data_IF_158911029864
#
_entry.id   IF_158911029864
#
_cell.length_a   1.000
_cell.length_b   1.000
_cell.length_c   1.000
_cell.angle_alpha   90.00
_cell.angle_beta   90.00
_cell.angle_gamma   90.00
#
_symmetry.space_group_name_H-M   'P 1'
#
loop_
_entity.id
_entity.type
_entity.pdbx_description
1 polymer ?
#
# COMPACT_ATOMS: atom_id res chain seq x y z
N UNK A 1 -9.11 3.27 35.53
CA UNK A 1 -10.59 3.55 34.34
C UNK A 1 -11.48 3.65 35.48
N UNK A 2 -12.19 2.46 36.00
CA UNK A 2 -13.43 2.49 36.70
C UNK A 2 -13.75 3.76 37.64
N UNK A 3 -12.57 4.15 38.76
CA UNK A 3 -12.77 5.00 39.54
C UNK A 3 -13.11 6.60 38.98
N UNK A 4 -12.65 6.44 37.45
CA UNK A 4 -12.56 7.99 37.28
C UNK A 4 -13.30 8.08 36.11
N UNK A 5 -14.58 6.72 35.92
CA UNK A 5 -15.23 6.76 35.03
C UNK A 5 -16.70 7.87 34.51
N UNK A 6 -16.30 9.12 35.69
CA UNK A 6 -17.49 9.55 36.04
C UNK A 6 -16.98 10.61 34.75
N UNK A 7 -15.56 11.43 35.49
CA UNK A 7 -15.06 12.87 34.89
C UNK A 7 -14.49 12.51 33.59
N UNK A 8 -14.11 10.99 33.39
CA UNK A 8 -12.59 11.19 32.34
C UNK A 8 -13.59 9.22 31.24
N UNK A 9 -12.80 9.71 30.21
CA UNK A 9 -13.15 8.73 28.99
C UNK A 9 -11.95 8.40 28.25
N UNK A 10 -11.54 7.27 28.33
CA UNK A 10 -10.41 6.34 27.52
C UNK A 10 -11.20 5.76 26.26
N UNK A 11 -9.65 6.25 25.48
CA UNK A 11 -10.08 5.63 23.94
C UNK A 11 -8.66 5.06 23.61
N UNK A 12 -8.58 3.66 23.57
CA UNK A 12 -7.58 2.79 23.55
C UNK A 12 -7.31 2.41 21.99
N UNK A 13 -6.58 2.45 21.09
CA UNK A 13 -6.06 2.06 19.97
C UNK A 13 -5.53 1.00 19.97
N UNK A 14 -5.28 0.09 18.80
CA UNK A 14 -4.28 -1.00 18.87
C UNK A 14 -4.71 -1.94 17.76
N UNK A 15 -3.57 -2.66 17.20
CA UNK A 15 -3.71 -3.39 15.93
C UNK A 15 -3.85 -4.41 16.07
N UNK A 16 -3.82 -5.13 17.26
CA UNK A 16 -3.88 -6.74 17.96
C UNK A 16 -4.21 -6.72 19.37
N UNK A 17 -6.11 -6.94 19.17
CA UNK A 17 -6.78 -7.52 20.03
C UNK A 17 -6.13 -8.48 21.46
N UNK A 18 -5.50 -9.12 20.66
CA UNK A 18 -4.89 -10.22 21.53
C UNK A 18 -3.59 -9.58 22.65
N UNK A 19 -3.15 -8.59 22.29
CA UNK A 19 -1.87 -7.66 22.99
C UNK A 19 -2.45 -7.03 23.97
N UNK A 20 -3.85 -6.73 24.36
CA UNK A 20 -4.83 -6.25 25.01
C UNK A 20 -5.09 -7.30 26.16
N UNK A 21 -4.89 -6.90 27.88
CA UNK A 21 -4.93 -7.65 28.40
C UNK A 21 -6.26 -8.13 28.47
N UNK A 22 -6.94 -8.93 29.08
CA UNK A 22 -8.35 -9.00 29.44
C UNK A 22 -8.84 -8.65 30.64
N UNK A 23 -8.69 -7.73 31.54
CA UNK A 23 -9.31 -6.37 32.19
C UNK A 23 -9.50 -5.07 31.49
N UNK A 24 -8.74 -5.25 30.80
CA UNK A 24 -8.84 -3.92 30.01
C UNK A 24 -10.12 -3.98 28.81
N UNK A 25 -10.41 -5.05 28.18
CA UNK A 25 -10.89 -5.81 26.77
C UNK A 25 -12.57 -6.52 27.59
N UNK A 26 -12.47 -6.43 28.65
CA UNK A 26 -13.98 -6.50 29.49
C UNK A 26 -14.31 -5.54 29.74
N UNK A 27 -13.77 -4.07 29.66
CA UNK A 27 -14.12 -3.03 30.28
C UNK A 27 -14.77 -2.12 29.40
N UNK A 28 -13.97 -1.89 28.09
CA UNK A 28 -13.76 -1.12 26.94
C UNK A 28 -14.84 -1.88 25.77
N UNK A 29 -15.69 -1.01 25.07
CA UNK A 29 -16.53 -0.60 24.20
C UNK A 29 -15.57 -1.56 22.69
N UNK A 30 -15.34 -2.60 22.01
CA UNK A 30 -14.97 -2.43 21.15
C UNK A 30 -15.19 -2.44 19.57
N UNK A 31 -14.79 -1.73 19.47
CA UNK A 31 -14.48 -0.87 17.77
C UNK A 31 -13.75 -1.83 17.00
N UNK A 32 -13.93 -2.73 15.77
CA UNK A 32 -12.71 -3.50 14.78
C UNK A 32 -13.01 -2.68 13.72
N UNK A 33 -11.86 -2.21 13.17
CA UNK A 33 -11.43 -1.60 12.08
C UNK A 33 -11.39 -2.22 10.79
N UNK A 34 -12.39 -2.43 9.86
CA UNK A 34 -12.31 -3.07 8.58
C UNK A 34 -10.86 -2.35 8.00
N UNK A 35 -10.12 -2.89 7.18
CA UNK A 35 -9.97 -2.56 5.92
C UNK A 35 -10.84 -1.69 4.78
N UNK A 36 -10.64 -0.93 4.27
CA UNK A 36 -11.30 0.14 4.16
C UNK A 36 -11.89 -0.54 2.47
N UNK A 37 -13.12 -0.67 2.08
CA UNK A 37 -13.63 -1.01 0.90
C UNK A 37 -12.86 -0.03 -0.13
N UNK A 38 -12.92 -0.74 -1.52
CA UNK A 38 -12.16 -0.04 -2.71
C UNK A 38 -13.16 1.20 -2.76
N UNK A 39 -14.16 1.21 -3.08
CA UNK A 39 -15.13 2.42 -3.72
C UNK A 39 -14.92 3.46 -2.27
N UNK A 40 -14.77 3.05 -1.11
CA UNK A 40 -14.75 4.40 -0.22
C UNK A 40 -13.72 4.74 -0.42
N UNK A 41 -11.99 4.16 -0.43
CA UNK A 41 -10.83 4.57 -1.06
C UNK A 41 -10.73 5.58 -2.11
N UNK A 42 -11.67 4.87 -3.01
CA UNK A 42 -11.48 6.04 -4.69
C UNK A 42 -12.30 7.25 -4.57
N UNK A 43 -13.43 7.26 -3.91
CA UNK A 43 -13.83 8.16 -3.23
C UNK A 43 -13.27 8.87 -2.32
N UNK A 44 -12.56 8.42 -1.81
CA UNK A 44 -11.99 9.55 -1.09
C UNK A 44 -10.52 10.32 -1.44
N UNK A 45 -9.96 9.25 -2.38
CA UNK A 45 -8.79 10.03 -3.30
C UNK A 45 -9.13 11.00 -4.28
N UNK A 46 -10.36 10.76 -4.46
CA UNK A 46 -11.04 11.27 -5.94
C UNK A 46 -11.56 13.11 -4.49
N UNK A 47 -11.87 12.81 -3.66
CA UNK A 47 -11.68 14.44 -2.97
C UNK A 47 -10.77 14.96 -2.75
N UNK A 48 -9.23 14.31 -2.37
CA UNK A 48 -8.25 14.36 -1.84
C UNK A 48 -7.92 15.21 -3.32
N UNK A 49 -7.90 14.69 -4.45
CA UNK A 49 -7.68 15.22 -6.00
C UNK A 49 -7.95 16.26 -6.13
N UNK A 50 -9.52 16.56 -5.88
CA UNK A 50 -10.29 17.73 -6.30
C UNK A 50 -9.96 19.40 -4.54
N UNK A 51 -9.12 18.79 -3.99
CA UNK A 51 -8.90 19.99 -2.86
C UNK A 51 -7.46 20.36 -3.20
N UNK A 52 -6.88 19.29 -3.48
CA UNK A 52 -5.59 19.93 -4.05
C UNK A 52 -5.22 20.27 -5.57
N UNK A 53 -6.18 20.65 -5.99
CA UNK A 53 -6.39 20.34 -7.65
C UNK A 53 -5.20 19.85 -8.03
N UNK A 54 -5.11 18.51 -8.22
CA UNK A 54 -4.50 17.51 -8.94
C UNK A 54 -5.26 16.58 -9.49
N UNK A 55 -4.46 16.48 -11.04
CA UNK A 55 -5.37 15.77 -12.00
C UNK A 55 -5.29 14.19 -12.11
N UNK A 56 -5.85 13.61 -11.20
CA UNK A 56 -5.53 11.81 -11.47
C UNK A 56 -6.60 11.25 -12.82
N UNK A 57 -5.89 10.38 -13.15
CA UNK A 57 -7.00 9.58 -13.88
C UNK A 57 -6.90 8.70 -12.86
N UNK A 58 -8.43 7.60 -13.80
CA UNK A 58 -8.87 6.43 -12.96
C UNK A 58 -7.94 5.51 -12.99
N UNK A 59 -7.11 5.12 -13.75
CA UNK A 59 -5.66 4.10 -14.18
C UNK A 59 -4.71 4.33 -12.79
N UNK A 60 -4.88 5.76 -11.89
CA UNK A 60 -3.54 5.98 -11.27
C UNK A 60 -4.64 5.48 -10.11
N UNK A 61 -5.99 6.00 -9.82
CA UNK A 61 -6.36 5.62 -8.93
C UNK A 61 -6.65 4.06 -8.35
N UNK A 62 -7.00 3.43 -9.52
CA UNK A 62 -7.12 2.28 -9.40
C UNK A 62 -5.44 1.53 -8.93
N UNK A 63 -4.14 1.88 -9.53
CA UNK A 63 -2.78 1.52 -8.76
C UNK A 63 -2.85 1.78 -7.51
N UNK A 64 -3.26 2.86 -7.64
CA UNK A 64 -3.11 3.37 -6.06
C UNK A 64 -3.94 2.59 -4.46
N UNK A 65 -5.05 1.93 -5.33
CA UNK A 65 -5.71 1.26 -4.59
C UNK A 65 -5.58 0.05 -4.11
N UNK A 66 -4.86 -0.51 -5.52
CA UNK A 66 -4.26 -2.03 -5.36
C UNK A 66 -2.92 -2.36 -4.90
N UNK A 67 -2.14 -0.82 -5.16
CA UNK A 67 -1.37 -0.39 -3.71
C UNK A 67 -0.93 -0.59 -2.78
N UNK A 68 -2.68 -0.09 -2.43
CA UNK A 68 -2.43 0.46 -1.01
C UNK A 68 -3.15 -0.90 0.04
N UNK A 69 -3.88 -1.85 -0.46
CA UNK A 69 -3.97 -2.95 0.14
C UNK A 69 -5.23 -2.33 1.51
N UNK A 70 -6.25 -1.77 0.99
CA UNK A 70 -7.06 -0.94 2.52
C UNK A 70 -6.76 -0.21 3.10
N UNK A 71 -5.45 0.01 2.87
CA UNK A 71 -4.63 1.24 4.00
C UNK A 71 -4.48 2.87 3.51
N UNK A 72 -5.58 3.33 3.60
CA UNK A 72 -5.90 4.56 2.96
C UNK A 72 -4.95 5.55 3.77
N UNK A 73 -3.99 5.70 4.58
CA UNK A 73 -2.46 6.32 4.79
C UNK A 73 -1.95 5.89 3.78
N UNK A 74 -1.31 4.74 3.16
CA UNK A 74 -0.50 4.50 2.45
C UNK A 74 -0.66 5.16 0.79
N UNK A 75 -2.13 4.97 0.99
CA UNK A 75 -2.75 5.64 -0.60
C UNK A 75 -2.46 7.13 -0.43
N UNK A 76 -2.60 7.92 0.60
CA UNK A 76 -2.31 9.24 0.70
C UNK A 76 -0.75 9.35 0.56
N UNK A 77 0.15 8.82 1.75
CA UNK A 77 1.23 9.28 1.16
C UNK A 77 2.15 8.51 0.02
N UNK A 78 1.65 7.60 -0.66
CA UNK A 78 1.57 7.98 -2.25
C UNK A 78 1.55 8.30 -2.98
N UNK A 79 0.05 9.28 -2.73
CA UNK A 79 -0.32 10.16 -3.63
C UNK A 79 0.43 11.43 -3.14
N UNK A 80 0.70 11.83 -2.29
CA UNK A 80 1.61 13.25 -1.91
C UNK A 80 3.12 13.41 -2.19
N UNK A 81 3.48 11.89 -2.18
CA UNK A 81 5.16 11.41 -2.95
C UNK A 81 5.28 11.57 -4.09
N UNK A 82 4.33 11.14 -4.87
CA UNK A 82 3.89 11.65 -6.45
C UNK A 82 3.30 13.06 -6.52
N UNK A 83 2.97 13.70 -6.37
CA UNK A 83 2.44 15.18 -6.50
C UNK A 83 3.82 15.79 -6.04
N UNK A 84 4.64 15.50 -5.27
CA UNK A 84 5.47 16.44 -4.68
C UNK A 84 6.95 16.04 -6.10
N UNK A 85 7.29 15.22 -6.53
CA UNK A 85 7.89 14.67 -7.65
C UNK A 85 8.01 15.48 -8.88
N UNK A 86 6.43 15.87 -9.08
CA UNK A 86 6.14 16.68 -10.43
C UNK A 86 5.90 18.37 -10.00
N UNK A 87 6.89 19.14 -10.08
CA UNK A 87 6.65 20.48 -9.84
C UNK A 87 5.67 21.29 -10.21
N UNK A 88 4.89 20.47 -11.20
CA UNK A 88 3.96 21.02 -12.19
C UNK A 88 2.37 20.67 -11.77
N UNK A 89 2.22 19.71 -10.83
CA UNK A 89 1.23 19.07 -9.90
C UNK A 89 -0.17 18.62 -10.90
N UNK A 90 0.02 18.61 -12.43
CA UNK A 90 -0.75 18.66 -13.32
C UNK A 90 -1.11 17.23 -13.56
N UNK A 91 0.13 16.24 -13.85
CA UNK A 91 -0.15 15.11 -14.30
C UNK A 91 0.47 14.17 -13.47
N UNK A 92 0.00 13.41 -12.89
CA UNK A 92 0.38 12.08 -11.88
C UNK A 92 -0.02 10.41 -13.09
N UNK A 93 0.64 9.99 -13.43
CA UNK A 93 1.09 8.52 -14.44
C UNK A 93 0.71 7.22 -13.51
N UNK A 94 0.39 6.09 -13.94
CA UNK A 94 0.57 4.57 -13.29
C UNK A 94 1.70 4.76 -12.75
N UNK A 95 2.90 4.93 -13.96
CA UNK A 95 4.72 4.40 -12.96
C UNK A 95 4.89 5.08 -12.41
N UNK A 96 4.63 6.45 -11.89
CA UNK A 96 5.23 6.99 -10.89
C UNK A 96 4.58 6.54 -9.11
N UNK A 97 3.69 5.95 -9.40
CA UNK A 97 2.63 5.10 -8.31
C UNK A 97 3.69 3.89 -8.70
N UNK A 98 3.90 3.10 -9.45
CA UNK A 98 5.18 2.13 -8.98
C UNK A 98 6.43 2.34 -8.61
N UNK A 99 7.40 3.35 -9.21
CA UNK A 99 7.94 3.27 -8.94
C UNK A 99 8.14 3.89 -7.17
N UNK A 100 6.86 5.04 -6.97
CA UNK A 100 7.16 5.20 -5.30
C UNK A 100 6.87 3.98 -4.56
N UNK A 101 5.89 3.11 -4.67
CA UNK A 101 5.30 2.36 -4.09
C UNK A 101 6.51 1.14 -4.18
N UNK A 102 7.71 0.60 -5.36
CA UNK A 102 8.39 -0.20 -5.00
C UNK A 102 7.79 -1.31 -5.64
N UNK A 103 6.74 -1.59 -6.19
CA UNK A 103 6.26 -2.33 -6.65
C UNK A 103 6.61 -2.77 -8.17
N UNK A 104 7.30 -3.91 -8.45
CA UNK A 104 7.89 -4.68 -9.46
C UNK A 104 6.88 -4.43 -11.04
N UNK A 105 7.08 -4.09 -11.83
CA UNK A 105 6.59 -4.17 -13.13
C UNK A 105 6.21 -5.73 -13.51
N UNK A 106 5.04 -6.21 -13.89
CA UNK A 106 4.39 -7.69 -14.18
C UNK A 106 5.46 -7.99 -15.13
N UNK A 107 5.71 -7.39 -16.39
CA UNK A 107 6.50 -7.98 -17.33
C UNK A 107 8.08 -8.21 -17.14
N UNK A 108 8.47 -7.48 -15.89
CA UNK A 108 10.12 -8.22 -15.16
C UNK A 108 9.15 -9.06 -14.83
N UNK A 109 8.73 -9.68 -13.58
CA UNK A 109 8.06 -10.74 -13.37
C UNK A 109 7.76 -11.60 -14.23
N UNK A 110 7.22 -11.73 -15.64
CA UNK A 110 6.83 -12.49 -16.31
C UNK A 110 8.07 -12.94 -17.30
N UNK A 111 9.17 -12.61 -17.45
CA UNK A 111 10.03 -12.44 -17.90
C UNK A 111 11.32 -13.07 -17.02
N UNK A 112 11.28 -12.84 -15.58
CA UNK A 112 11.76 -14.08 -14.58
C UNK A 112 11.45 -15.28 -14.53
N UNK A 113 9.62 -15.27 -14.68
CA UNK A 113 8.85 -16.39 -14.68
C UNK A 113 9.31 -17.69 -16.00
N UNK A 114 9.46 -17.22 -17.34
CA UNK A 114 10.09 -17.84 -18.30
C UNK A 114 11.64 -17.87 -18.57
N UNK A 115 12.12 -16.89 -17.72
CA UNK A 115 13.62 -17.48 -17.70
C UNK A 115 13.86 -18.71 -16.42
N UNK A 116 13.14 -19.09 -15.36
CA UNK A 116 13.03 -19.87 -14.85
C UNK A 116 12.38 -21.31 -15.41
N UNK A 117 11.25 -21.47 -16.33
CA UNK A 117 11.08 -22.42 -17.08
C UNK A 117 12.15 -23.08 -18.07
N UNK A 118 12.95 -21.99 -18.76
CA UNK A 118 14.10 -22.27 -19.53
C UNK A 118 15.30 -22.48 -18.99
N UNK A 119 15.43 -23.28 -17.73
CA UNK A 119 16.61 -23.55 -16.80
C UNK A 119 17.72 -23.06 -17.43
N UNK A 120 17.99 -22.09 -17.68
CA UNK A 120 19.60 -21.01 -17.60
C UNK A 120 19.26 -20.55 -16.70
N UNK A 121 20.56 -20.73 -15.64
CA UNK A 121 20.86 -19.85 -14.56
C UNK A 121 21.74 -19.09 -14.59
N UNK A 122 22.15 -18.87 -15.80
CA UNK A 122 23.39 -17.54 -15.82
C UNK A 122 22.38 -16.19 -16.09
N UNK A 123 21.04 -16.18 -17.00
CA UNK A 123 20.10 -15.54 -17.26
C UNK A 123 19.48 -15.05 -16.05
N UNK A 124 18.98 -16.25 -15.44
CA UNK A 124 18.52 -16.28 -13.97
C UNK A 124 19.46 -15.16 -12.72
N UNK A 125 20.83 -15.71 -12.84
CA UNK A 125 21.47 -14.69 -11.76
C UNK A 125 21.52 -13.59 -12.34
N UNK A 126 21.82 -13.07 -13.96
CA UNK A 126 21.72 -11.95 -14.49
C UNK A 126 20.43 -10.90 -13.76
N UNK A 127 19.36 -11.67 -13.92
CA UNK A 127 18.52 -10.50 -14.24
C UNK A 127 18.29 -10.55 -12.34
N UNK A 128 18.88 -11.24 -11.57
CA UNK A 128 18.06 -11.29 -10.01
C UNK A 128 18.99 -10.55 -9.42
N UNK A 129 20.76 -10.47 -10.16
CA UNK A 129 21.47 -8.83 -9.34
C UNK A 129 21.10 -7.86 -10.08
N UNK A 130 20.23 -7.55 -11.47
CA UNK A 130 19.82 -6.50 -11.90
C UNK A 130 18.60 -5.96 -10.76
N UNK A 131 17.50 -6.80 -10.68
CA UNK A 131 16.78 -6.91 -9.42
C UNK A 131 17.13 -6.09 -8.40
N UNK A 132 18.38 -6.82 -7.74
CA UNK A 132 19.11 -6.04 -6.43
C UNK A 132 19.42 -4.82 -6.87
N UNK A 133 19.90 -4.39 -7.72
CA UNK A 133 20.36 -3.08 -8.31
C UNK A 133 19.12 -2.36 -8.18
N UNK A 134 18.58 -2.28 -8.79
CA UNK A 134 16.89 -1.49 -9.27
C UNK A 134 16.19 -1.21 -7.65
N UNK A 135 16.75 -1.43 -6.34
CA UNK A 135 16.04 -0.77 -5.13
C UNK A 135 14.78 -1.65 -4.94
N UNK A 136 14.20 -2.92 -5.85
CA UNK A 136 12.86 -3.64 -5.59
C UNK A 136 13.66 -4.42 -4.20
N UNK A 137 12.84 -4.43 -3.04
CA UNK A 137 12.87 -5.78 -2.26
C UNK A 137 12.28 -6.64 -2.76
N UNK A 138 13.23 -7.89 -2.71
CA UNK A 138 13.23 -9.44 -3.27
C UNK A 138 12.07 -9.85 -2.19
N UNK A 139 11.71 -9.21 -1.36
CA UNK A 139 10.18 -9.44 -0.34
C UNK A 139 8.89 -9.45 -1.51
N UNK A 140 9.32 -8.06 -1.89
CA UNK A 140 8.35 -7.70 -2.15
C UNK A 140 7.71 -8.62 -4.07
N UNK A 141 8.75 -8.62 -4.88
CA UNK A 141 9.02 -9.77 -6.32
C UNK A 141 8.38 -11.30 -5.41
N UNK A 142 8.76 -11.93 -4.43
CA UNK A 142 8.13 -12.86 -4.16
C UNK A 142 6.75 -13.11 -3.77
N UNK A 143 6.65 -11.84 -2.88
CA UNK A 143 4.82 -11.54 -2.30
C UNK A 143 4.34 -11.17 -3.91
N UNK A 144 4.74 -10.78 -4.44
CA UNK A 144 3.68 -10.66 -6.13
C UNK A 144 3.74 -11.48 -6.83
N UNK A 145 4.42 -12.60 -7.12
CA UNK A 145 4.87 -13.62 -7.78
C UNK A 145 3.54 -14.87 -7.14
N UNK A 146 4.08 -15.07 -5.86
CA UNK A 146 2.70 -15.51 -5.05
C UNK A 146 0.97 -15.14 -4.97
N UNK A 147 0.97 -13.67 -5.19
CA UNK A 147 -0.38 -13.44 -5.62
C UNK A 147 -0.76 -13.57 -6.29
N UNK A 148 -0.31 -13.94 -7.66
CA UNK A 148 -0.36 -13.91 -8.92
C UNK A 148 -0.98 -12.71 -9.71
N UNK A 149 -0.31 -11.42 -9.09
CA UNK A 149 -0.71 -10.17 -9.45
C UNK A 149 0.44 -9.69 -10.59
#
# INVERSE_FOLDING_TARGET
MEKQSRTTRFCLICNYVSRIIEPITSRCAKFRFKPLAQDVLSDRLKLISKKENIVLSDEVIQALIDTSEGDLRRAITYLQSASSLHQDKTHITQSDIFEISGIVPKETIDEVLKTCQSDSYEKLDMIIKVSLKTLFEISICCQQCLSGR
#
